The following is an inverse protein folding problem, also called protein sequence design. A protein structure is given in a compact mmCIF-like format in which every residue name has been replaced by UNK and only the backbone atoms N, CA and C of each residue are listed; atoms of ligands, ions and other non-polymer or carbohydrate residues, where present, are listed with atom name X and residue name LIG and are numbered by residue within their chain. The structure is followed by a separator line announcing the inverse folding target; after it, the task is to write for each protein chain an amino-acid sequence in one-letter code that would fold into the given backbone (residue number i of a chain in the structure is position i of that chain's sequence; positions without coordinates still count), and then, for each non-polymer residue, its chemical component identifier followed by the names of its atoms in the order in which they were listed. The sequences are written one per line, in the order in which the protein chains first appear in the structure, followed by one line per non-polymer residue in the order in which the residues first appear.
data_IF_853175454441
#
_entry.id   IF_853175454441
#
_cell.length_a   1.000
_cell.length_b   1.000
_cell.length_c   1.000
_cell.angle_alpha   90.00
_cell.angle_beta   90.00
_cell.angle_gamma   90.00
#
_symmetry.space_group_name_H-M   'P 1'
#
loop_
_entity.id
_entity.type
_entity.pdbx_description
1 polymer ?
#
# COMPACT_ATOMS: atom_id res chain seq x y z
N UNK A 1 15.20 -45.46 37.40
CA UNK A 1 16.31 -44.57 37.37
C UNK A 1 17.42 -44.62 36.36
N UNK A 2 17.02 -43.59 35.70
CA UNK A 2 17.97 -43.21 34.31
C UNK A 2 18.71 -42.14 34.60
N UNK A 3 20.40 -42.38 34.63
CA UNK A 3 21.12 -41.45 35.41
C UNK A 3 21.69 -40.90 34.13
N UNK A 4 21.86 -39.21 33.92
CA UNK A 4 22.38 -38.59 33.60
C UNK A 4 22.04 -37.17 33.41
N UNK A 5 22.36 -36.80 34.74
CA UNK A 5 22.90 -34.85 34.84
C UNK A 5 24.29 -34.68 34.39
N UNK A 6 24.04 -33.41 33.55
CA UNK A 6 24.81 -33.06 33.77
C UNK A 6 24.05 -31.24 33.82
N UNK A 7 25.33 -30.84 34.50
CA UNK A 7 24.21 -29.29 35.27
C UNK A 7 25.30 -28.13 34.95
N UNK A 8 24.40 -27.10 35.12
CA UNK A 8 25.49 -25.34 35.69
C UNK A 8 25.85 -25.08 34.28
N UNK A 9 25.41 -23.79 34.19
CA UNK A 9 25.37 -22.43 34.30
C UNK A 9 26.46 -21.49 33.18
N UNK A 10 25.96 -20.03 33.08
CA UNK A 10 25.47 -19.07 33.61
C UNK A 10 25.06 -18.25 32.09
N UNK A 11 24.71 -17.22 31.58
CA UNK A 11 24.15 -15.83 32.64
C UNK A 11 23.21 -15.00 31.76
N UNK A 12 22.93 -14.04 33.08
CA UNK A 12 21.83 -12.80 32.79
C UNK A 12 22.44 -12.07 31.64
N UNK A 13 22.22 -11.58 30.64
CA UNK A 13 22.06 -10.12 30.08
C UNK A 13 21.19 -10.18 28.78
N UNK A 14 20.23 -9.59 29.91
CA UNK A 14 19.84 -7.78 29.36
C UNK A 14 19.12 -7.96 28.00
N UNK A 15 18.19 -7.48 27.97
CA UNK A 15 17.37 -6.20 27.42
C UNK A 15 17.93 -6.04 26.14
N UNK A 16 18.02 -6.47 24.52
CA UNK A 16 17.27 -5.58 23.48
C UNK A 16 16.09 -5.62 23.26
N UNK A 17 15.15 -5.02 23.64
CA UNK A 17 13.66 -5.02 22.63
C UNK A 17 14.34 -4.66 21.43
N UNK A 18 14.35 -5.17 20.75
CA UNK A 18 14.85 -5.09 19.13
C UNK A 18 12.91 -4.70 18.41
N UNK A 19 12.81 -3.40 19.29
CA UNK A 19 11.82 -3.12 18.61
C UNK A 19 10.76 -3.76 17.22
N UNK A 20 10.02 -3.57 18.23
CA UNK A 20 7.93 -3.37 17.64
C UNK A 20 8.35 -1.88 16.86
N UNK A 21 8.80 -2.25 15.77
CA UNK A 21 8.52 -0.78 15.39
C UNK A 21 7.08 -1.22 14.88
N UNK A 22 6.06 -0.68 15.73
CA UNK A 22 5.05 -0.76 15.94
C UNK A 22 3.80 -0.17 14.64
N UNK A 23 3.75 -0.76 13.67
CA UNK A 23 2.60 -0.57 12.25
C UNK A 23 1.77 0.32 13.66
N UNK A 24 1.52 1.46 13.25
CA UNK A 24 0.36 2.23 14.09
C UNK A 24 -0.70 1.30 14.21
N UNK A 25 -1.47 1.31 15.16
CA UNK A 25 -2.06 0.31 15.55
C UNK A 25 -3.25 0.48 14.68
N UNK A 26 -3.07 0.90 13.96
CA UNK A 26 -4.74 1.62 13.37
C UNK A 26 -4.58 2.10 11.56
N UNK A 27 -3.04 1.06 10.98
CA UNK A 27 -2.98 1.66 9.43
C UNK A 27 -3.81 0.78 8.90
N UNK A 28 -4.50 1.72 8.04
CA UNK A 28 -5.28 0.58 7.34
C UNK A 28 -4.76 -1.03 6.33
N UNK A 29 -3.33 -0.79 6.08
CA UNK A 29 -3.05 -1.86 5.22
C UNK A 29 -2.36 -2.74 5.68
N UNK A 30 -2.26 -2.82 7.54
CA UNK A 30 -1.68 -4.08 8.37
C UNK A 30 -2.05 -4.63 8.47
N UNK A 31 -3.10 -5.39 7.93
CA UNK A 31 -3.81 -7.12 7.73
C UNK A 31 -3.32 -6.89 6.55
N UNK A 32 -2.63 -6.85 5.48
CA UNK A 32 -2.38 -6.94 3.71
C UNK A 32 -0.90 -7.91 3.94
N UNK A 33 -0.75 -8.07 2.89
CA UNK A 33 0.82 -9.21 3.12
C UNK A 33 1.41 -7.93 1.66
N UNK A 34 2.68 -7.99 1.73
CA UNK A 34 3.51 -7.40 0.70
C UNK A 34 3.74 -8.69 -0.20
N UNK A 35 3.81 -8.65 -1.58
CA UNK A 35 3.70 -10.06 -2.71
C UNK A 35 4.98 -10.30 -2.39
N UNK A 36 6.09 -9.71 -2.65
CA UNK A 36 7.36 -9.90 -2.75
C UNK A 36 8.03 -10.48 -1.61
N UNK A 37 7.50 -10.29 0.07
CA UNK A 37 8.44 -10.61 1.07
C UNK A 37 7.45 -12.11 1.75
N UNK A 38 6.02 -12.06 0.98
CA UNK A 38 5.04 -12.54 1.64
C UNK A 38 4.71 -12.32 3.27
N UNK A 39 4.92 -10.92 3.91
CA UNK A 39 4.38 -10.49 5.06
C UNK A 39 3.78 -9.69 5.60
N UNK A 40 3.12 -9.57 6.42
CA UNK A 40 2.41 -8.37 6.44
C UNK A 40 2.71 -7.09 6.08
N UNK A 41 2.03 -6.14 5.92
CA UNK A 41 3.43 -4.47 5.41
C UNK A 41 2.97 -3.82 6.45
N UNK A 42 4.05 -3.34 6.68
CA UNK A 42 5.12 -2.61 7.76
C UNK A 42 5.15 -1.28 6.85
N UNK A 43 5.06 -0.12 7.11
CA UNK A 43 5.26 1.45 6.53
C UNK A 43 6.71 1.65 6.66
N UNK A 44 7.19 1.72 5.59
CA UNK A 44 8.22 2.71 5.63
C UNK A 44 8.78 3.76 6.21
N UNK A 45 9.85 3.60 7.36
CA UNK A 45 10.02 5.03 8.36
C UNK A 45 10.05 6.17 7.39
N UNK A 46 9.00 6.75 8.03
CA UNK A 46 9.34 8.68 7.31
C UNK A 46 8.47 8.72 6.50
N UNK A 47 8.61 7.71 5.76
CA UNK A 47 7.61 7.60 4.04
C UNK A 47 6.04 8.04 4.26
N UNK A 48 5.49 9.09 3.49
CA UNK A 48 4.17 9.42 3.06
C UNK A 48 4.07 7.93 2.16
N UNK A 49 2.92 7.64 1.79
CA UNK A 49 2.23 6.43 1.16
C UNK A 49 0.93 7.40 -0.05
N UNK A 50 1.47 6.57 -1.27
CA UNK A 50 0.73 7.27 -2.50
C UNK A 50 -0.08 5.84 -2.64
N UNK A 51 -1.45 5.32 -2.18
CA UNK A 51 -1.97 4.08 -2.56
C UNK A 51 -2.88 4.67 -3.86
N UNK A 52 -2.88 3.26 -4.34
CA UNK A 52 -4.11 2.62 -5.63
C UNK A 52 -4.24 1.57 -5.66
N UNK A 53 -5.70 1.44 -5.15
CA UNK A 53 -6.61 0.19 -5.31
C UNK A 53 -6.85 -0.28 -7.11
N UNK A 54 -6.31 -1.20 -7.16
CA UNK A 54 -6.52 -1.89 -8.58
C UNK A 54 -7.13 -3.17 -8.32
N UNK A 55 -7.88 -3.37 -9.26
CA UNK A 55 -7.82 -4.62 -10.18
C UNK A 55 -7.60 -5.03 -11.22
N UNK A 56 -6.82 -5.98 -11.66
CA UNK A 56 -6.49 -6.29 -13.01
C UNK A 56 -7.16 -6.49 -14.12
N UNK A 57 -8.70 -5.93 -14.71
CA UNK A 57 -9.43 -5.65 -14.80
C UNK A 57 -9.11 -5.65 -16.44
N UNK A 58 -9.72 -6.41 -17.77
CA UNK A 58 -9.64 -5.64 -19.23
C UNK A 58 -11.04 -4.44 -19.28
N UNK A 59 -12.26 -5.04 -18.34
CA UNK A 59 -13.51 -4.08 -18.24
C UNK A 59 -13.53 -2.79 -18.05
N UNK A 60 -12.33 -2.13 -17.68
CA UNK A 60 -12.32 -0.72 -17.28
C UNK A 60 -11.11 0.05 -17.87
N UNK A 61 -11.25 0.14 -18.99
CA UNK A 61 -10.25 1.45 -20.01
C UNK A 61 -9.87 2.72 -19.04
N UNK A 62 -10.65 2.82 -17.79
CA UNK A 62 -9.95 3.56 -16.81
C UNK A 62 -9.05 3.07 -15.43
N UNK A 63 -8.89 2.00 -15.60
CA UNK A 63 -8.15 1.34 -14.44
C UNK A 63 -6.92 1.52 -15.14
N UNK A 64 -5.85 1.29 -16.45
CA UNK A 64 -5.06 1.74 -16.78
C UNK A 64 -4.53 3.44 -17.17
N UNK A 65 -5.36 4.27 -17.59
CA UNK A 65 -5.72 5.46 -17.59
C UNK A 65 -5.20 5.74 -15.76
N UNK A 66 -5.84 4.86 -14.70
CA UNK A 66 -5.47 5.67 -13.41
C UNK A 66 -4.37 4.92 -12.80
N UNK A 67 -3.70 3.88 -13.40
CA UNK A 67 -2.11 3.47 -13.29
C UNK A 67 -1.40 4.43 -13.97
N UNK A 68 -1.09 4.71 -15.10
CA UNK A 68 -0.73 5.70 -16.03
C UNK A 68 -0.58 7.06 -15.58
N UNK A 69 -1.72 8.24 -14.60
CA UNK A 69 -1.56 8.94 -13.74
C UNK A 69 -0.98 8.49 -12.33
N UNK A 70 -1.10 7.15 -11.59
CA UNK A 70 -0.12 7.22 -10.60
C UNK A 70 1.46 7.45 -11.02
N UNK A 71 1.54 6.38 -12.17
CA UNK A 71 3.05 6.87 -12.84
C UNK A 71 3.50 8.01 -12.86
N UNK A 72 2.71 8.87 -13.27
CA UNK A 72 2.70 10.33 -14.27
C UNK A 72 3.08 11.57 -13.02
N UNK A 73 2.11 11.04 -11.75
CA UNK A 73 2.58 11.77 -10.27
C UNK A 73 3.92 11.39 -9.87
N UNK A 74 4.32 9.82 -9.54
CA UNK A 74 4.85 9.69 -9.14
C UNK A 74 6.82 9.83 -10.07
N UNK A 75 6.30 9.62 -11.47
CA UNK A 75 7.41 11.03 -12.27
C UNK A 75 7.57 12.35 -11.76
N UNK A 76 6.90 12.85 -12.11
CA UNK A 76 6.93 14.39 -11.50
C UNK A 76 7.53 14.40 -9.51
N UNK A 77 7.38 14.11 -8.99
CA UNK A 77 7.93 13.82 -7.35
C UNK A 77 9.34 13.46 -7.77
N UNK A 78 9.98 12.70 -8.56
CA UNK A 78 11.32 12.19 -8.64
C UNK A 78 12.01 13.24 -9.43
N UNK A 79 11.54 13.96 -10.17
CA UNK A 79 11.91 15.06 -11.00
C UNK A 79 11.91 16.17 -9.94
N UNK A 80 11.35 16.54 -9.14
CA UNK A 80 11.65 16.98 -8.11
C UNK A 80 11.90 16.86 -6.80
N UNK A 81 12.93 15.18 -6.69
CA UNK A 81 13.95 15.05 -5.66
C UNK A 81 12.35 14.75 -4.17
N UNK A 82 11.66 14.87 -4.33
CA UNK A 82 10.46 13.76 -3.74
C UNK A 82 10.26 12.95 -3.59
N UNK A 83 10.71 11.99 -4.49
CA UNK A 83 10.70 10.14 -4.41
C UNK A 83 10.97 9.77 -3.85
N UNK A 84 11.82 10.31 -3.00
CA UNK A 84 12.46 9.39 -1.66
C UNK A 84 11.64 9.03 -0.38
N UNK A 85 10.34 10.36 -0.40
CA UNK A 85 9.29 10.66 1.04
C UNK A 85 8.51 9.80 0.98
N UNK A 86 8.08 9.39 -0.78
CA UNK A 86 6.72 8.74 -1.15
C UNK A 86 7.13 7.06 -1.29
N UNK A 87 5.87 6.59 -0.36
CA UNK A 87 6.11 5.28 -1.04
C UNK A 87 5.14 5.14 -2.34
N UNK A 88 5.09 4.31 -3.40
CA UNK A 88 4.06 4.04 -4.22
C UNK A 88 3.70 2.43 -4.05
N UNK A 89 2.00 2.67 -3.81
CA UNK A 89 1.11 1.23 -3.36
C UNK A 89 0.43 0.56 -4.30
N UNK A 90 0.64 -0.44 -4.74
CA UNK A 90 -0.74 -1.30 -5.23
C UNK A 90 -1.40 -1.80 -4.65
N UNK A 91 -2.84 -1.72 -3.95
CA UNK A 91 -3.43 -2.52 -3.44
C UNK A 91 -3.97 -3.60 -4.27
N UNK A 92 -4.20 -4.68 -4.72
CA UNK A 92 -4.14 -5.54 -5.71
C UNK A 92 -4.96 -7.10 -4.96
N UNK A 93 -5.89 -7.39 -5.37
CA UNK A 93 -6.64 -8.80 -5.11
C UNK A 93 -6.14 -9.71 -6.08
N UNK A 94 -5.97 -11.12 -5.57
CA UNK A 94 -4.89 -12.27 -5.99
C UNK A 94 -5.96 -12.51 -7.56
N UNK A 95 -5.41 -13.49 -7.81
CA UNK A 95 -6.09 -13.84 -9.09
C UNK A 95 -7.35 -14.53 -9.02
N UNK A 96 -7.22 -15.57 -8.30
CA UNK A 96 -7.91 -16.57 -7.51
C UNK A 96 -9.08 -15.74 -7.13
N UNK A 97 -8.83 -14.49 -6.50
CA UNK A 97 -10.31 -14.04 -5.80
C UNK A 97 -11.06 -12.82 -6.73
N UNK A 98 -10.29 -12.56 -7.97
CA UNK A 98 -10.95 -11.84 -9.27
C UNK A 98 -11.60 -12.43 -10.09
N UNK A 99 -12.95 -12.20 -10.00
CA UNK A 99 -14.11 -12.64 -10.99
C UNK A 99 -13.47 -12.65 -12.65
N UNK A 100 -12.62 -12.16 -12.70
CA UNK A 100 -12.02 -12.79 -14.23
C UNK A 100 -10.72 -13.01 -14.20
N UNK A 101 -10.00 -13.40 -13.22
CA UNK A 101 -8.32 -14.01 -12.68
C UNK A 101 -7.61 -14.40 -13.84
N UNK A 102 -8.13 -14.97 -14.45
CA UNK A 102 -6.76 -15.41 -15.54
C UNK A 102 -6.65 -14.33 -16.67
N UNK A 103 -7.55 -13.88 -17.14
CA UNK A 103 -7.13 -12.15 -17.94
C UNK A 103 -6.78 -11.15 -17.08
N UNK A 104 -7.01 -10.91 -15.73
CA UNK A 104 -6.40 -10.51 -14.62
C UNK A 104 -4.27 -10.50 -14.26
N UNK A 105 -4.53 -11.94 -14.74
CA UNK A 105 -3.19 -11.86 -14.04
C UNK A 105 -2.23 -11.44 -15.09
N UNK A 106 -2.50 -11.85 -16.32
CA UNK A 106 -1.96 -11.63 -17.49
C UNK A 106 -1.53 -9.52 -18.16
N UNK A 107 -2.91 -8.75 -17.30
CA UNK A 107 -2.85 -7.62 -17.34
C UNK A 107 -2.05 -7.40 -16.30
N UNK A 108 -2.24 -7.73 -15.18
CA UNK A 108 -1.22 -7.63 -13.84
C UNK A 108 0.13 -7.88 -14.08
N UNK A 109 0.77 -9.12 -14.82
CA UNK A 109 1.93 -9.52 -14.99
C UNK A 109 2.61 -8.08 -16.55
N UNK A 110 1.54 -7.55 -17.21
CA UNK A 110 1.87 -6.40 -17.69
C UNK A 110 2.01 -5.41 -18.09
N UNK A 111 1.16 -4.93 -16.56
CA UNK A 111 1.79 -3.82 -15.69
C UNK A 111 2.66 -3.86 -14.70
N UNK A 112 3.25 -4.81 -14.65
CA UNK A 112 4.32 -5.10 -13.84
C UNK A 112 5.62 -4.85 -14.05
N UNK A 113 5.39 -5.42 -15.02
CA UNK A 113 6.69 -5.71 -16.51
C UNK A 113 7.20 -4.25 -17.31
N UNK A 114 5.91 -3.54 -17.64
CA UNK A 114 5.79 -2.62 -18.16
C UNK A 114 6.62 -1.10 -17.00
N UNK A 115 6.52 -1.60 -15.77
CA UNK A 115 6.74 -0.44 -14.89
C UNK A 115 7.94 -1.05 -14.36
N UNK A 116 8.95 -2.22 -14.45
CA UNK A 116 9.52 -2.66 -13.75
C UNK A 116 10.84 -2.06 -12.91
N UNK A 117 10.85 -0.75 -13.40
CA UNK A 117 11.77 -0.14 -13.06
C UNK A 117 11.41 1.53 -11.84
N UNK A 118 10.24 0.74 -11.71
CA UNK A 118 9.62 1.72 -10.72
C UNK A 118 9.19 0.60 -9.40
N UNK A 119 9.68 0.89 -8.50
CA UNK A 119 9.46 -0.01 -6.70
C UNK A 119 8.74 0.51 -6.05
N UNK A 120 7.77 0.03 -6.82
CA UNK A 120 6.33 -0.19 -6.00
C UNK A 120 6.32 -1.30 -4.96
N UNK A 121 5.72 -0.62 -4.11
CA UNK A 121 4.71 -1.75 -2.71
C UNK A 121 3.91 -2.34 -3.57
N UNK A 122 3.87 -3.96 -3.73
CA UNK A 122 2.52 -4.28 -3.88
C UNK A 122 1.91 -5.46 -2.88
N UNK A 123 0.72 -4.72 -2.02
CA UNK A 123 -0.04 -5.53 -1.29
C UNK A 123 -1.40 -6.37 -1.87
N UNK A 124 -1.73 -7.20 -1.08
CA UNK A 124 -2.63 -8.00 -0.85
C UNK A 124 -3.04 -8.82 0.11
N UNK A 125 -4.23 -9.63 0.11
CA UNK A 125 -5.06 -10.23 1.14
C UNK A 125 -6.09 -11.48 0.96
N UNK A 126 -6.72 -11.37 2.12
CA UNK A 126 -7.82 -11.94 1.92
C UNK A 126 -8.77 -11.26 1.34
N UNK A 127 -9.93 -11.63 1.04
CA UNK A 127 -11.12 -10.09 0.03
C UNK A 127 -11.72 -9.78 1.04
N UNK A 128 -11.71 -9.86 2.75
CA UNK A 128 -12.48 -8.99 3.89
C UNK A 128 -11.18 -8.05 4.16
N UNK A 129 -10.07 -8.61 3.95
CA UNK A 129 -9.25 -7.47 4.27
C UNK A 129 -8.91 -6.48 3.28
N UNK A 130 -8.85 -6.82 1.90
CA UNK A 130 -8.94 -5.94 0.80
C UNK A 130 -9.99 -4.53 0.86
N UNK A 131 -11.32 -5.68 1.26
CA UNK A 131 -12.26 -4.67 1.67
C UNK A 131 -12.06 -3.63 2.75
N UNK A 132 -11.76 -4.23 4.06
CA UNK A 132 -11.83 -3.41 5.07
C UNK A 132 -10.65 -1.95 4.87
N UNK A 133 -9.29 -2.44 4.41
CA UNK A 133 -8.63 -1.83 3.45
C UNK A 133 -9.00 -0.74 2.85
N UNK A 134 -9.56 -0.81 1.84
CA UNK A 134 -10.08 0.38 1.06
C UNK A 134 -11.73 0.74 1.91
N UNK A 135 -12.45 0.74 2.74
CA UNK A 135 -13.12 0.89 3.23
C UNK A 135 -12.62 1.87 4.48
N UNK A 136 -11.92 1.68 5.01
CA UNK A 136 -11.07 3.06 5.90
C UNK A 136 -10.51 3.97 4.99
N UNK A 137 -9.90 3.80 4.01
CA UNK A 137 -9.94 4.50 3.18
C UNK A 137 -10.89 5.70 2.70
N UNK A 138 -12.10 5.20 2.53
CA UNK A 138 -13.21 5.26 1.69
C UNK A 138 -13.83 5.17 -0.32
N UNK A 139 -12.46 4.18 -0.19
CA UNK A 139 -13.31 3.63 -1.41
C UNK A 139 -13.72 2.52 -1.13
N UNK A 140 -13.95 1.48 -2.54
CA UNK A 140 -14.83 0.36 -1.99
C UNK A 140 -14.08 -0.77 -2.95
N UNK A 141 -13.99 -2.26 -2.63
CA UNK A 141 -13.88 -2.96 -3.76
C UNK A 141 -15.68 -3.56 -3.93
N UNK A 142 -15.82 -3.64 -5.24
CA UNK A 142 -17.09 -4.49 -5.34
C UNK A 142 -17.35 -5.59 -5.97
N UNK A 143 -18.00 -6.92 -4.38
CA UNK A 143 -17.83 -8.25 -4.53
C UNK A 143 -19.00 -9.08 -5.11
N UNK A 144 -19.08 -10.00 -5.68
CA UNK A 144 -20.02 -10.55 -6.30
C UNK A 144 -20.75 -11.51 -5.55
N UNK A 145 -21.97 -12.26 -6.16
CA UNK A 145 -22.39 -13.47 -5.31
C UNK A 145 -21.73 -14.50 -5.17
N UNK A 146 -20.30 -14.91 -5.19
CA UNK A 146 -19.65 -15.83 -5.41
C UNK A 146 -18.13 -15.31 -4.87
N UNK A 147 -18.39 -14.51 -3.83
CA UNK A 147 -17.61 -13.13 -2.73
C UNK A 147 -15.87 -13.68 -3.41
N UNK A 148 -16.32 -12.93 -5.21
CA UNK A 148 -15.23 -12.50 -5.47
C UNK A 148 -15.32 -10.87 -5.83
N UNK A 149 -13.93 -10.39 -6.18
CA UNK A 149 -13.81 -8.59 -6.55
C UNK A 149 -14.19 -8.58 -7.89
N UNK A 150 -15.37 -7.88 -8.15
CA UNK A 150 -15.39 -7.69 -9.79
C UNK A 150 -15.15 -6.21 -10.24
N UNK A 151 -14.85 -5.18 -8.88
CA UNK A 151 -14.81 -4.05 -9.57
C UNK A 151 -14.30 -3.16 -8.35
N UNK A 152 -13.74 -1.76 -8.55
CA UNK A 152 -13.38 -1.13 -7.75
C UNK A 152 -13.20 0.53 -7.90
N UNK A 153 -13.41 1.13 -6.76
CA UNK A 153 -13.23 2.73 -7.09
C UNK A 153 -11.68 3.34 -7.61
N UNK A 154 -12.08 3.97 -8.17
CA UNK A 154 -10.62 4.60 -9.15
C UNK A 154 -10.16 5.44 -8.60
N UNK A 155 -9.54 5.40 -7.40
CA UNK A 155 -9.10 6.37 -6.80
C UNK A 155 -7.61 6.57 -6.35
N UNK A 156 -6.83 7.32 -6.21
CA UNK A 156 -5.54 7.34 -5.64
C UNK A 156 -6.16 7.85 -4.43
N UNK A 157 -4.96 7.36 -3.07
CA UNK A 157 -4.94 8.24 -1.64
C UNK A 157 -3.60 8.43 -1.13
N UNK A 158 -3.63 9.49 -0.79
CA UNK A 158 -1.94 10.11 0.01
C UNK A 158 -2.29 9.93 1.10
N UNK A 159 -1.31 9.16 1.76
CA UNK A 159 -1.36 8.91 3.38
C UNK A 159 -0.26 9.54 4.25
N UNK A 160 -0.50 9.81 5.63
CA UNK A 160 1.13 10.38 6.41
C UNK A 160 1.52 9.03 6.47
N UNK A 161 2.83 8.94 7.32
CA UNK A 161 3.76 8.10 7.15
C UNK A 161 2.92 6.56 8.29
N UNK A 162 1.54 7.63 9.60
CA UNK A 162 1.46 6.55 10.22
C UNK A 162 -0.15 6.07 9.57
N UNK A 163 -0.74 6.20 8.57
CA UNK A 163 -1.39 5.75 7.45
C UNK A 163 -3.00 6.30 7.77
N UNK A 164 -2.77 7.88 8.02
CA UNK A 164 -3.94 8.88 8.36
C UNK A 164 -4.28 9.02 6.70
N UNK A 165 -5.02 9.28 5.98
CA UNK A 165 -5.76 9.47 4.66
C UNK A 165 -5.44 11.20 4.87
N UNK A 166 -4.73 11.76 4.11
CA UNK A 166 -4.49 13.41 3.63
C UNK A 166 -5.31 13.68 2.85
N UNK A 167 -5.29 13.12 1.57
CA UNK A 167 -5.90 13.50 0.06
C UNK A 167 -6.17 12.02 -0.86
N UNK A 168 -7.48 12.37 -1.25
CA UNK A 168 -8.00 11.73 -2.14
C UNK A 168 -8.22 12.09 -3.42
N UNK A 169 -7.65 11.08 -4.55
CA UNK A 169 -7.62 11.83 -5.84
C UNK A 169 -8.68 10.86 -6.65
N UNK A 170 -9.59 11.81 -7.58
CA UNK A 170 -10.32 10.91 -8.40
C UNK A 170 -9.81 10.75 -9.57
N UNK A 171 -9.75 9.64 -10.02
CA UNK A 171 -9.29 9.61 -11.78
C UNK A 171 -9.72 10.06 -12.44
N UNK A 172 -10.45 10.82 -12.34
CA UNK A 172 -11.36 11.89 -13.33
C UNK A 172 -10.49 12.83 -13.98
N UNK A 173 -10.02 12.98 -12.53
CA UNK A 173 -8.68 14.61 -13.12
C UNK A 173 -7.73 14.30 -13.77
N UNK A 174 -7.40 12.73 -13.83
CA UNK A 174 -6.24 12.35 -14.13
C UNK A 174 -4.38 12.51 -13.18
N UNK A 175 -5.01 12.84 -12.10
CA UNK A 175 -3.90 12.84 -10.89
C UNK A 175 -2.88 14.02 -11.35
N UNK A 176 -3.82 15.32 -11.64
CA UNK A 176 -3.46 16.62 -12.54
C UNK A 176 -2.34 16.76 -11.25
N UNK A 177 -3.05 16.85 -9.95
CA UNK A 177 -2.34 18.64 -9.20
C UNK A 177 -1.79 18.00 -7.93
N UNK A 178 -0.42 17.52 -8.86
CA UNK A 178 1.24 17.47 -8.03
C UNK A 178 1.35 18.18 -6.50
N UNK A 179 0.87 19.80 -7.19
CA UNK A 179 1.22 21.17 -6.43
C UNK A 179 0.36 20.61 -4.83
N UNK A 180 -0.63 19.42 -5.13
CA UNK A 180 -1.55 19.30 -3.71
C UNK A 180 -0.69 18.43 -3.02
N UNK A 181 0.11 17.66 -3.66
CA UNK A 181 1.01 16.71 -2.73
C UNK A 181 1.81 17.47 -2.55
N UNK A 182 2.59 17.93 -3.10
CA UNK A 182 3.91 19.14 -2.90
C UNK A 182 3.60 20.03 -1.23
N UNK A 183 2.73 20.58 -2.05
CA UNK A 183 2.23 21.40 -0.52
C UNK A 183 1.80 21.03 0.64
N UNK A 184 1.36 19.41 0.74
CA UNK A 184 1.01 19.02 2.05
C UNK A 184 2.80 18.50 2.36
N UNK A 185 3.57 17.72 1.49
CA UNK A 185 4.99 17.25 1.94
C UNK A 185 5.29 18.26 3.04
N UNK A 186 5.99 19.64 1.95
CA UNK A 186 6.58 20.84 2.47
C UNK A 186 5.72 21.50 3.91
N UNK A 187 4.47 21.13 4.02
CA UNK A 187 3.60 21.81 4.99
C UNK A 187 3.87 20.85 6.19
N UNK A 188 4.40 19.64 6.33
CA UNK A 188 4.38 18.45 6.92
C UNK A 188 5.88 17.73 6.98
N UNK A 189 6.61 18.97 6.78
CA UNK A 189 8.38 18.75 6.80
C UNK A 189 8.63 19.15 8.21
N UNK A 190 7.90 19.34 9.38
CA UNK A 190 8.02 19.92 10.95
C UNK A 190 7.16 18.35 11.47
N UNK A 191 8.00 17.91 12.28
CA UNK A 191 7.40 16.30 12.91
C UNK A 191 6.23 17.10 13.76
N UNK A 192 5.04 16.08 13.63
CA UNK A 192 3.77 16.62 13.98
C UNK A 192 2.97 17.32 13.24
N UNK A 193 1.81 16.61 12.69
CA UNK A 193 0.55 16.17 12.32
C UNK A 193 -0.19 15.56 11.73
N UNK A 194 -1.34 14.86 11.62
CA UNK A 194 -2.38 15.11 11.09
C UNK A 194 -3.54 15.47 11.95
N UNK A 195 -4.34 16.76 12.33
CA UNK A 195 -3.32 17.99 12.27
C UNK A 195 -3.40 17.95 10.57
N UNK A 196 -4.24 17.64 9.53
CA UNK A 196 -3.48 16.79 8.36
C UNK A 196 -2.14 17.92 7.45
N UNK A 197 -2.88 19.09 7.94
CA UNK A 197 -0.82 20.07 7.91
C UNK A 197 -1.62 21.58 8.94
N UNK A 198 -2.30 21.26 10.23
CA UNK A 198 -2.16 22.42 10.88
C UNK A 198 -1.16 22.88 11.14
#
# INVERSE_FOLDING_TARGET
MNRREFIKLSAIYALTVASDNHAAPHHPFSALLDIKTGHHYQPKENKYQLALLMTAQQSQPNCGASFIGLHQLFSALQRQGLSSDVEPILIMPKPADQSQGKADVLNLTRATKTYAHLDFTILTGSVSHLVKAASDLGGKFIINTQNKIENHTLEAYFLSPSGNKLLKYPSTDGFSSIESVQNIIKKCDGWLAPAACK
#
